data_IF_119548578025
#
_entry.id   IF_119548578025
#
_cell.length_a   1.000
_cell.length_b   1.000
_cell.length_c   1.000
_cell.angle_alpha   90.00
_cell.angle_beta   90.00
_cell.angle_gamma   90.00
#
_symmetry.space_group_name_H-M   'P 1'
#
loop_
_entity.id
_entity.type
_entity.pdbx_description
1 polymer ?
#
# COMPACT_ATOMS: atom_id res chain seq x y z
N UNK A 1 -22.30 -9.41 15.25
CA UNK A 1 -21.65 -10.16 13.97
C UNK A 1 -21.22 -8.99 13.11
N UNK A 2 -20.07 -8.48 12.65
CA UNK A 2 -19.50 -7.92 11.46
C UNK A 2 -20.24 -8.38 10.54
N UNK A 3 -21.57 -8.36 9.67
CA UNK A 3 -21.74 -9.11 8.78
C UNK A 3 -21.16 -8.67 7.06
N UNK A 4 -19.79 -9.03 6.98
CA UNK A 4 -19.06 -8.87 5.93
C UNK A 4 -20.03 -9.58 4.52
N UNK A 5 -20.47 -8.61 4.08
CA UNK A 5 -21.69 -8.88 2.86
C UNK A 5 -20.82 -9.28 1.92
N UNK A 6 -19.51 -9.48 1.63
CA UNK A 6 -18.79 -10.03 0.67
C UNK A 6 -18.66 -11.71 1.23
N UNK A 7 -18.62 -12.72 0.79
CA UNK A 7 -18.29 -14.00 0.99
C UNK A 7 -16.48 -13.37 1.56
N UNK A 8 -16.05 -14.63 2.45
CA UNK A 8 -14.63 -14.76 3.27
C UNK A 8 -13.86 -14.86 2.03
N UNK A 9 -13.70 -15.66 0.88
CA UNK A 9 -13.17 -16.03 -0.13
C UNK A 9 -12.55 -14.37 -1.30
N UNK A 10 -13.84 -13.94 -1.50
CA UNK A 10 -14.06 -12.58 -2.19
C UNK A 10 -13.02 -10.95 -1.41
N UNK A 11 -13.47 -11.54 0.33
CA UNK A 11 -12.66 -10.65 0.78
C UNK A 11 -11.03 -10.85 0.27
N UNK A 12 -10.95 -12.50 0.37
CA UNK A 12 -9.43 -12.34 0.59
C UNK A 12 -8.79 -12.29 -0.70
N UNK A 13 -9.68 -12.34 -2.17
CA UNK A 13 -9.20 -11.97 -3.18
C UNK A 13 -8.96 -10.61 -3.87
N UNK A 14 -9.99 -10.01 -2.94
CA UNK A 14 -9.96 -8.53 -2.65
C UNK A 14 -8.73 -7.97 -2.33
N UNK A 15 -8.15 -8.09 -1.09
CA UNK A 15 -6.46 -7.84 -0.52
C UNK A 15 -6.05 -8.23 -1.73
N UNK A 16 -5.69 -9.58 -2.47
CA UNK A 16 -4.36 -9.89 -3.34
C UNK A 16 -4.65 -8.98 -4.24
N UNK A 17 -5.72 -9.01 -4.78
CA UNK A 17 -5.98 -7.31 -5.96
C UNK A 17 -5.34 -6.46 -5.72
N UNK A 18 -5.70 -5.72 -4.63
CA UNK A 18 -4.98 -4.76 -3.88
C UNK A 18 -3.33 -4.68 -3.81
N UNK A 19 -3.12 -5.57 -3.42
CA UNK A 19 -1.12 -5.55 -3.58
C UNK A 19 -1.02 -5.43 -4.73
N UNK A 20 -1.64 -6.93 -5.48
CA UNK A 20 -1.00 -6.77 -6.64
C UNK A 20 -0.41 -5.20 -7.44
N UNK A 21 -2.20 -5.06 -7.75
CA UNK A 21 -2.03 -2.85 -8.42
C UNK A 21 -1.35 -2.26 -7.61
N UNK A 22 -1.29 -2.10 -6.57
CA UNK A 22 -0.54 -1.38 -5.51
C UNK A 22 1.26 -1.67 -6.12
N UNK A 23 1.45 -3.07 -6.07
CA UNK A 23 2.94 -3.34 -6.31
C UNK A 23 3.18 -2.55 -7.83
N UNK A 24 1.99 -3.62 -8.77
CA UNK A 24 2.33 -3.10 -9.97
C UNK A 24 2.56 -1.57 -10.46
N UNK A 25 1.68 -0.86 -10.05
CA UNK A 25 1.33 0.29 -10.24
C UNK A 25 2.87 1.34 -9.43
N UNK A 26 3.28 0.40 -8.49
CA UNK A 26 4.70 1.29 -7.76
C UNK A 26 5.81 1.02 -8.48
N UNK A 27 6.24 -0.06 -9.19
CA UNK A 27 6.86 -0.41 -9.96
C UNK A 27 6.89 0.45 -11.45
N UNK A 28 5.55 0.59 -11.90
CA UNK A 28 5.30 1.89 -13.63
C UNK A 28 5.44 3.21 -12.84
N UNK A 29 5.40 3.71 -11.38
CA UNK A 29 6.09 4.95 -11.08
C UNK A 29 7.50 4.90 -11.08
N UNK A 30 8.67 4.04 -11.04
CA UNK A 30 9.33 3.74 -10.78
C UNK A 30 10.07 4.32 -9.43
N UNK A 31 9.39 3.21 -8.76
CA UNK A 31 9.69 2.73 -7.39
C UNK A 31 10.35 1.57 -7.48
N UNK A 32 11.49 1.30 -6.58
CA UNK A 32 12.29 0.50 -6.52
C UNK A 32 11.72 -0.78 -6.15
N UNK A 33 11.86 -1.94 -6.15
CA UNK A 33 11.26 -3.15 -5.81
C UNK A 33 11.62 -3.52 -4.13
N UNK A 34 12.69 -2.55 -3.61
CA UNK A 34 13.31 -3.56 -2.65
C UNK A 34 14.27 -1.96 -1.85
N UNK A 35 13.69 -1.72 -0.78
CA UNK A 35 14.29 -0.35 0.46
C UNK A 35 15.65 -0.57 0.28
N UNK A 36 16.73 0.24 0.17
CA UNK A 36 18.09 0.24 0.49
C UNK A 36 18.65 -1.05 1.35
N UNK A 37 20.10 -1.40 0.88
CA UNK A 37 20.45 -2.15 2.43
C UNK A 37 21.46 -1.11 3.16
N UNK A 38 21.05 -1.14 4.31
CA UNK A 38 21.13 -2.25 5.08
C UNK A 38 19.05 -2.28 5.56
N UNK A 39 18.38 -3.18 4.92
CA UNK A 39 16.93 -3.05 4.74
C UNK A 39 15.90 -2.65 6.06
N UNK A 40 16.57 -2.88 7.11
CA UNK A 40 15.96 -2.95 8.32
C UNK A 40 15.97 -1.36 8.83
N UNK A 41 16.69 -0.63 8.36
CA UNK A 41 17.35 0.87 8.92
C UNK A 41 16.70 1.34 7.51
N UNK A 42 16.44 1.16 6.55
CA UNK A 42 16.46 1.76 5.23
C UNK A 42 15.29 2.48 5.03
N UNK A 43 14.76 3.93 4.96
CA UNK A 43 13.87 5.02 4.87
C UNK A 43 13.33 4.54 3.02
N UNK A 44 14.05 4.27 2.73
CA UNK A 44 14.11 4.41 0.83
C UNK A 44 12.23 3.07 1.16
N UNK A 45 11.32 4.21 0.13
CA UNK A 45 10.66 3.49 -0.33
C UNK A 45 10.53 2.76 -1.57
N UNK A 46 9.69 1.92 -1.58
CA UNK A 46 9.52 0.71 -2.65
C UNK A 46 8.12 0.01 -2.61
N UNK A 47 7.98 -0.57 -3.74
CA UNK A 47 6.71 -1.10 -4.62
C UNK A 47 6.50 -2.34 -3.52
N UNK A 48 7.13 -2.67 -3.13
CA UNK A 48 7.06 -3.92 -1.99
C UNK A 48 6.74 -3.42 -0.72
N UNK A 49 7.51 -1.84 0.18
CA UNK A 49 7.26 -1.50 1.13
C UNK A 49 7.39 -0.01 1.01
N UNK A 50 6.46 0.66 1.81
CA UNK A 50 5.62 0.39 2.61
C UNK A 50 3.98 0.16 1.69
N UNK A 51 4.37 -0.01 0.41
CA UNK A 51 3.05 0.39 -0.87
C UNK A 51 1.81 -0.80 -0.48
N UNK A 52 1.84 -2.24 -0.52
CA UNK A 52 1.07 -2.80 -0.55
C UNK A 52 0.56 -2.70 1.42
N UNK A 53 1.22 -2.27 2.56
CA UNK A 53 0.80 -2.20 3.45
C UNK A 53 -0.31 -0.80 3.54
N UNK A 54 -0.25 0.05 3.08
CA UNK A 54 -1.30 1.16 2.93
C UNK A 54 -2.54 1.02 2.42
N UNK A 55 -2.03 0.01 1.20
CA UNK A 55 -3.67 -1.01 0.50
C UNK A 55 -4.02 -1.65 0.86
N UNK A 56 -3.50 -2.53 1.82
CA UNK A 56 -4.34 -3.02 2.57
C UNK A 56 -5.12 -3.08 3.84
N UNK A 57 -4.36 -1.90 4.31
CA UNK A 57 -5.01 -1.09 5.48
C UNK A 57 -6.22 -0.04 5.20
N UNK A 58 -5.94 0.48 4.11
CA UNK A 58 -6.80 1.45 3.89
C UNK A 58 -8.36 0.49 3.51
N UNK A 59 -7.73 -0.52 2.67
CA UNK A 59 -9.12 -1.48 2.24
C UNK A 59 -9.92 -2.06 3.39
N UNK A 60 -9.32 -2.20 4.12
CA UNK A 60 -9.75 -2.64 5.44
C UNK A 60 -10.29 -1.85 6.28
N UNK A 61 -10.31 -0.75 6.21
CA UNK A 61 -10.96 0.71 6.53
C UNK A 61 -12.37 0.45 5.96
N UNK A 62 -12.36 0.37 4.63
CA UNK A 62 -13.61 0.32 3.59
C UNK A 62 -14.12 -0.93 4.59
N UNK A 63 -14.22 -1.65 4.42
CA UNK A 63 -14.72 -2.91 4.86
C UNK A 63 -15.07 -2.66 6.02
N UNK A 64 -14.70 -2.37 6.99
CA UNK A 64 -14.88 -2.23 8.41
C UNK A 64 -16.14 -0.85 8.60
N UNK A 65 -16.36 -0.14 7.50
CA UNK A 65 -17.27 0.77 7.46
C UNK A 65 -18.40 0.18 6.57
N UNK A 66 -18.29 -1.04 6.21
CA UNK A 66 -19.60 -1.61 5.41
C UNK A 66 -19.42 -1.32 3.89
N UNK A 67 -18.23 -0.73 3.51
CA UNK A 67 -18.46 -0.29 1.80
C UNK A 67 -17.68 -1.14 1.36
N UNK A 68 -18.84 -1.76 0.41
CA UNK A 68 -18.05 -2.85 -0.52
C UNK A 68 -18.46 -1.96 -2.32
N UNK A 69 -19.23 -1.29 -1.82
CA UNK A 69 -19.35 -0.74 -3.74
C UNK A 69 -19.55 -1.93 -4.87
N UNK A 70 -19.13 -1.51 -6.42
CA UNK A 70 -19.70 -2.27 -7.20
C UNK A 70 -18.66 -3.59 -7.20
N UNK A 71 -18.88 -4.60 -7.53
CA UNK A 71 -18.51 -6.41 -7.88
C UNK A 71 -17.83 -6.50 -6.41
N UNK A 72 -18.63 -6.44 -5.34
CA UNK A 72 -18.59 -7.12 -4.01
C UNK A 72 -16.94 -6.65 -3.83
N UNK A 73 -16.56 -5.45 -3.96
CA UNK A 73 -15.00 -4.79 -2.89
C UNK A 73 -13.87 -4.91 -3.91
N UNK A 74 -13.95 -5.38 -5.16
CA UNK A 74 -13.22 -5.47 -5.91
C UNK A 74 -12.90 -4.18 -7.20
N UNK A 75 -13.70 -3.15 -7.13
CA UNK A 75 -13.58 -1.55 -7.79
C UNK A 75 -12.96 -0.67 -6.40
N UNK A 76 -13.36 -0.84 -5.58
CA UNK A 76 -12.50 -0.46 -4.49
C UNK A 76 -11.35 -1.15 -4.06
N UNK A 77 -11.03 -2.39 -4.17
CA UNK A 77 -9.48 -2.86 -4.13
C UNK A 77 -8.61 -2.34 -4.80
N UNK A 78 -8.54 -1.87 -6.21
CA UNK A 78 -8.82 -1.66 -7.29
C UNK A 78 -8.17 -0.27 -7.01
N UNK A 79 -9.43 0.61 -7.20
CA UNK A 79 -8.67 2.35 -6.84
C UNK A 79 -7.89 2.51 -5.81
N UNK A 80 -8.11 1.53 -4.18
CA UNK A 80 -7.27 1.69 -3.06
C UNK A 80 -5.99 1.41 -3.53
N UNK A 81 -5.67 0.15 -4.44
CA UNK A 81 -4.23 0.15 -4.68
C UNK A 81 -3.98 1.03 -5.53
N UNK A 82 -4.21 1.43 -6.25
CA UNK A 82 -3.81 2.78 -7.01
C UNK A 82 -3.51 4.14 -6.46
N UNK A 83 -4.25 4.27 -5.46
CA UNK A 83 -3.95 5.36 -4.39
C UNK A 83 -3.09 4.90 -3.71
N UNK A 84 -2.84 3.95 -3.24
CA UNK A 84 -1.88 3.83 -2.28
C UNK A 84 -0.10 3.79 -2.91
N UNK A 85 -0.38 3.13 -4.30
CA UNK A 85 0.98 3.88 -4.78
C UNK A 85 1.39 5.07 -5.08
N UNK A 86 -0.12 5.69 -5.46
CA UNK A 86 0.63 6.98 -5.91
C UNK A 86 0.84 8.06 -4.57
N UNK A 87 -0.02 7.73 -3.41
CA UNK A 87 0.66 7.89 -2.09
C UNK A 87 2.20 7.85 -1.65
N UNK A 88 2.32 6.74 -1.95
CA UNK A 88 3.48 6.44 -1.53
C UNK A 88 4.71 6.74 -2.35
N UNK A 89 4.56 7.31 -3.65
CA UNK A 89 5.02 8.21 -4.46
C UNK A 89 5.42 9.62 -4.37
N UNK A 90 4.56 10.01 -4.17
CA UNK A 90 4.29 11.26 -4.30
C UNK A 90 4.03 12.28 -3.06
N UNK A 91 3.02 11.27 -1.64
CA UNK A 91 2.87 12.06 -0.77
C UNK A 91 3.26 11.52 0.69
N UNK A 92 4.10 9.79 0.48
CA UNK A 92 4.97 9.89 1.61
C UNK A 92 5.54 10.66 2.37
N UNK A 93 6.84 10.89 1.64
CA UNK A 93 7.68 11.90 1.99
C UNK A 93 7.52 13.07 2.87
N UNK A 94 6.20 13.79 2.44
CA UNK A 94 5.07 14.69 3.12
C UNK A 94 4.80 14.61 4.78
N UNK A 95 4.34 13.77 4.51
CA UNK A 95 3.77 12.74 5.36
C UNK A 95 4.50 11.82 7.17
N UNK A 96 5.81 11.66 5.82
CA UNK A 96 7.05 10.80 6.86
C UNK A 96 7.68 11.30 6.23
N UNK A 97 8.51 12.43 6.97
CA UNK A 97 9.81 13.08 6.60
C UNK A 97 11.02 12.23 6.88
N UNK A 98 11.87 11.97 5.47
CA UNK A 98 13.41 11.60 6.03
C UNK A 98 13.61 12.00 7.47
N UNK A 99 14.17 11.03 8.23
CA UNK A 99 15.11 10.79 9.35
C UNK A 99 16.71 12.46 8.89
N UNK A 100 17.10 13.26 9.99
CA UNK A 100 17.94 13.93 9.30
C UNK A 100 19.23 13.00 9.27
N UNK A 101 19.43 13.83 7.77
CA UNK A 101 21.23 12.95 7.44
C UNK A 101 22.01 13.19 8.56
N UNK A 102 22.43 12.03 10.01
CA UNK A 102 24.11 12.49 10.48
C UNK A 102 24.65 12.57 9.69
N UNK A 103 25.62 14.00 9.37
CA UNK A 103 26.89 14.20 9.29
C UNK A 103 27.87 13.42 9.87
N UNK A 104 28.52 12.14 9.38
CA UNK A 104 29.75 11.57 10.32
C UNK A 104 28.98 9.86 10.02
N UNK A 105 28.36 9.20 9.56
CA UNK A 105 28.43 8.19 8.94
C UNK A 105 29.06 7.71 8.20
N UNK A 106 29.98 6.78 7.79
CA UNK A 106 30.86 6.81 6.27
C UNK A 106 30.21 5.67 5.56
N UNK A 107 29.70 6.44 4.09
CA UNK A 107 29.34 5.81 3.46
C UNK A 107 29.77 4.35 3.49
#
# INVERSE_FOLDING_TARGET
>A
MISIGANGFQLFVNYIVAIIVAIVLGLALRLPLLPEKPIRFSWTKSALFPTPIFAIGILAIFYSLNIFWIYDGLVIAILVGLASALFVKYLFDYVFPNPPQIEGGSK
#
